data_IF_087081474884
#
_entry.id   IF_087081474884
#
_cell.length_a   1.000
_cell.length_b   1.000
_cell.length_c   1.000
_cell.angle_alpha   90.00
_cell.angle_beta   90.00
_cell.angle_gamma   90.00
#
_symmetry.space_group_name_H-M   'P 1'
#
loop_
_entity.id
_entity.type
_entity.pdbx_description
1 polymer ?
#
# COMPACT_ATOMS: atom_id res chain seq x y z
N UNK A 1 5.16 13.33 -21.01
CA UNK A 1 4.54 11.38 -21.31
C UNK A 1 5.59 11.04 -19.91
N UNK A 2 6.40 10.69 -20.23
CA UNK A 2 7.30 9.83 -19.05
C UNK A 2 6.74 9.39 -17.52
N UNK A 3 7.06 11.05 -17.53
CA UNK A 3 6.41 11.08 -16.00
C UNK A 3 5.10 11.03 -15.69
N UNK A 4 4.09 11.04 -16.34
CA UNK A 4 3.00 11.01 -16.17
C UNK A 4 2.53 9.15 -16.16
N UNK A 5 3.31 8.70 -16.93
CA UNK A 5 3.46 7.08 -16.41
C UNK A 5 3.65 6.52 -15.35
N UNK A 6 5.03 7.01 -15.05
CA UNK A 6 5.68 7.06 -13.60
C UNK A 6 4.38 7.24 -12.79
N UNK A 7 4.06 8.35 -12.65
CA UNK A 7 2.70 8.67 -11.56
C UNK A 7 2.30 8.10 -11.69
N UNK A 8 1.39 7.00 -12.57
CA UNK A 8 0.38 6.26 -12.59
C UNK A 8 0.46 5.07 -12.19
N UNK A 9 1.85 4.61 -12.43
CA UNK A 9 2.07 3.45 -11.51
C UNK A 9 2.61 3.70 -10.10
N UNK A 10 2.97 4.78 -9.35
CA UNK A 10 3.19 5.13 -8.24
C UNK A 10 2.01 5.33 -7.64
N UNK A 11 1.20 5.65 -8.09
CA UNK A 11 -0.05 5.90 -7.52
C UNK A 11 -1.43 4.64 -7.38
N UNK A 12 -0.99 3.90 -8.14
CA UNK A 12 -1.32 2.62 -8.35
C UNK A 12 -1.81 1.61 -6.91
N UNK A 13 -1.93 2.32 -5.97
CA UNK A 13 -2.02 1.41 -5.03
C UNK A 13 -2.47 2.18 -3.74
N UNK A 14 -3.51 1.61 -2.88
CA UNK A 14 -3.99 1.76 -1.41
C UNK A 14 -3.49 2.17 -0.05
N UNK A 15 -2.04 2.31 -0.58
CA UNK A 15 -1.29 2.52 0.86
C UNK A 15 -1.09 3.77 1.49
N UNK A 16 -1.87 3.92 1.73
CA UNK A 16 -2.31 5.12 2.87
C UNK A 16 -2.93 5.04 4.10
N UNK A 17 -3.14 6.34 5.39
CA UNK A 17 -3.50 5.87 6.26
C UNK A 17 -5.31 5.34 6.62
N UNK A 18 -5.64 5.77 5.70
CA UNK A 18 -7.45 5.71 5.45
C UNK A 18 -7.46 3.80 5.61
N UNK A 19 -6.36 3.13 4.45
CA UNK A 19 -6.51 1.59 4.18
C UNK A 19 -5.74 0.92 5.25
N UNK A 20 -4.87 1.84 6.30
CA UNK A 20 -5.31 1.04 7.34
C UNK A 20 -6.16 0.63 8.12
N UNK A 21 -6.78 1.92 8.51
CA UNK A 21 -7.97 1.82 9.36
C UNK A 21 -9.20 0.84 8.76
N UNK A 22 -9.08 0.50 7.23
CA UNK A 22 -10.08 -0.23 6.06
C UNK A 22 -9.43 -1.63 6.43
N UNK A 23 -8.10 -1.63 6.76
CA UNK A 23 -7.57 -3.53 6.92
C UNK A 23 -7.98 -3.82 8.33
N UNK A 24 -7.50 -2.69 9.39
CA UNK A 24 -8.00 -3.00 11.07
C UNK A 24 -9.43 -3.58 10.82
N UNK A 25 -10.78 -2.60 10.13
CA UNK A 25 -11.99 -2.97 10.47
C UNK A 25 -12.33 -4.52 9.74
N UNK A 26 -11.74 -4.40 8.47
CA UNK A 26 -12.13 -5.22 7.66
C UNK A 26 -11.75 -6.91 8.04
N UNK A 27 -10.67 -6.78 8.28
CA UNK A 27 -9.50 -8.28 8.59
C UNK A 27 -9.71 -8.47 10.13
N UNK A 28 -9.98 -7.36 10.90
CA UNK A 28 -10.23 -7.37 12.44
C UNK A 28 -11.41 -7.73 12.59
N UNK A 29 -12.49 -7.50 11.55
CA UNK A 29 -13.80 -7.75 11.72
C UNK A 29 -13.91 -9.95 11.75
N UNK A 30 -13.09 -10.32 10.53
CA UNK A 30 -12.90 -11.78 10.58
C UNK A 30 -12.57 -12.02 11.10
N UNK A 31 -11.06 -11.68 11.84
CA UNK A 31 -10.25 -12.43 12.80
C UNK A 31 -10.65 -11.00 14.15
N UNK A 32 -11.13 -11.37 15.12
CA UNK A 32 -10.84 -10.03 16.11
C UNK A 32 -9.37 -10.43 16.94
N UNK A 33 -9.36 -11.68 17.59
CA UNK A 33 -8.24 -12.04 17.82
C UNK A 33 -6.77 -11.17 17.41
N UNK A 34 -6.68 -11.50 16.36
CA UNK A 34 -5.75 -10.70 14.97
C UNK A 34 -5.76 -9.12 15.24
N UNK A 35 -6.74 -8.73 15.71
CA UNK A 35 -6.76 -6.59 15.45
C UNK A 35 -5.37 -6.35 16.49
N UNK A 36 -5.02 -6.76 17.32
CA UNK A 36 -3.46 -6.41 17.93
C UNK A 36 -2.48 -6.30 16.99
N UNK A 37 -2.40 -8.01 16.42
CA UNK A 37 -1.13 -8.14 15.29
C UNK A 37 -1.36 -6.95 14.39
N UNK A 38 -2.70 -6.56 13.50
CA UNK A 38 -3.14 -5.97 12.26
C UNK A 38 -2.70 -4.56 12.89
N UNK A 39 -2.69 -4.00 13.75
CA UNK A 39 -2.62 -2.35 14.40
C UNK A 39 -1.10 -2.17 14.43
N UNK A 40 -0.47 -3.41 15.30
CA UNK A 40 0.97 -3.05 15.11
C UNK A 40 1.82 -3.01 13.55
N UNK A 41 1.35 -4.08 12.96
CA UNK A 41 1.69 -4.17 11.67
C UNK A 41 1.66 -2.95 10.96
N UNK A 42 0.23 -2.37 10.75
CA UNK A 42 -0.34 -1.78 9.97
C UNK A 42 0.57 -0.36 9.36
N UNK A 43 0.94 0.18 9.56
CA UNK A 43 2.08 1.01 9.27
C UNK A 43 2.82 0.57 8.65
N UNK A 44 3.61 -0.56 8.98
CA UNK A 44 4.87 -1.38 8.28
C UNK A 44 4.51 -1.92 7.11
N UNK A 45 2.93 -2.26 7.10
CA UNK A 45 2.53 -3.00 5.75
C UNK A 45 2.32 -1.79 4.75
N UNK A 46 1.75 -0.22 5.27
CA UNK A 46 1.33 0.56 4.29
C UNK A 46 2.37 1.01 3.53
N UNK A 47 3.84 1.57 4.57
CA UNK A 47 5.03 1.50 3.60
C UNK A 47 5.29 0.39 2.91
N UNK A 48 4.86 -0.71 3.11
CA UNK A 48 5.95 -1.88 2.42
C UNK A 48 4.86 -1.56 0.83
N UNK A 49 3.42 -1.66 1.01
CA UNK A 49 2.73 -0.89 0.22
C UNK A 49 3.02 0.00 -0.68
N UNK A 50 3.37 1.08 -0.67
CA UNK A 50 3.46 2.48 -1.06
C UNK A 50 5.11 1.84 -1.74
N UNK A 51 6.08 1.05 -1.35
CA UNK A 51 7.34 0.89 -1.64
C UNK A 51 7.26 0.21 -3.29
N UNK A 52 6.59 -0.65 -3.10
CA UNK A 52 6.11 -2.20 -3.81
C UNK A 52 5.27 -1.45 -5.37
N UNK A 53 4.41 0.01 -4.69
CA UNK A 53 4.41 0.88 -5.98
C UNK A 53 5.06 1.42 -6.77
N UNK A 54 6.33 2.27 -6.10
CA UNK A 54 7.03 2.82 -6.28
C UNK A 54 8.12 2.00 -6.95
N UNK A 55 8.42 0.48 -6.70
CA UNK A 55 8.99 0.11 -7.34
C UNK A 55 8.65 -0.09 -8.93
N UNK A 56 7.37 -0.75 -9.22
CA UNK A 56 7.01 -0.78 -10.35
C UNK A 56 7.02 0.83 -10.92
N UNK A 57 6.75 1.67 -10.17
CA UNK A 57 7.01 2.89 -10.85
C UNK A 57 8.45 3.13 -11.57
N UNK A 58 9.13 2.66 -10.74
CA UNK A 58 10.39 2.57 -11.25
C UNK A 58 10.78 1.47 -12.56
N UNK A 59 10.71 0.63 -12.13
CA UNK A 59 10.30 -0.54 -13.44
C UNK A 59 10.22 -0.10 -14.47
N UNK A 60 9.12 0.61 -14.65
CA UNK A 60 8.10 1.50 -15.75
C UNK A 60 8.63 2.34 -16.39
N UNK A 61 9.84 3.06 -15.20
CA UNK A 61 10.40 4.53 -15.98
C UNK A 61 11.49 3.66 -16.79
N UNK A 62 11.91 2.88 -16.30
CA UNK A 62 13.30 2.40 -16.77
C UNK A 62 13.05 1.54 -18.09
N UNK A 63 11.85 1.25 -18.20
CA UNK A 63 11.70 0.46 -19.68
C UNK A 63 10.96 1.22 -20.86
N UNK A 64 10.71 2.41 -20.38
CA UNK A 64 10.06 3.30 -20.85
C UNK A 64 11.00 5.05 -21.16
#
# INVERSE_FOLDING_TARGET
DRSAIIASYALCGFANFASVGIQLGGIGGIAPERRKDLAKLGLKAMFGGALASWLTATIAGLLI
#
